data_IF_824174288637
#
_entry.id   IF_824174288637
#
_cell.length_a   1.000
_cell.length_b   1.000
_cell.length_c   1.000
_cell.angle_alpha   90.00
_cell.angle_beta   90.00
_cell.angle_gamma   90.00
#
_symmetry.space_group_name_H-M   'P 1'
#
loop_
_entity.id
_entity.type
_entity.pdbx_description
1 polymer ?
#
# COMPACT_ATOMS: atom_id res chain seq x y z
N UNK A 1 -21.50 9.97 12.79
CA UNK A 1 -20.26 9.76 13.32
C UNK A 1 -19.77 11.26 14.14
N UNK A 2 -19.05 10.54 15.13
CA UNK A 2 -18.67 12.12 16.09
C UNK A 2 -17.06 12.66 15.37
N UNK A 3 -17.48 13.07 14.40
CA UNK A 3 -16.64 14.06 14.20
C UNK A 3 -16.88 15.81 13.81
N UNK A 4 -16.25 16.87 13.45
CA UNK A 4 -16.42 18.11 13.67
C UNK A 4 -16.33 18.51 12.21
N UNK A 5 -16.05 17.86 10.95
CA UNK A 5 -16.63 17.97 9.46
C UNK A 5 -18.12 17.77 9.12
N UNK A 6 -18.08 16.91 9.21
CA UNK A 6 -19.46 15.76 9.74
C UNK A 6 -20.58 17.12 10.17
N UNK A 7 -20.47 16.96 11.45
CA UNK A 7 -21.60 18.56 12.29
C UNK A 7 -21.64 19.48 11.48
N UNK A 8 -20.50 20.06 11.33
CA UNK A 8 -20.50 21.44 10.66
C UNK A 8 -21.29 21.16 9.49
N UNK A 9 -21.16 20.21 8.28
CA UNK A 9 -22.25 20.17 7.28
C UNK A 9 -23.02 19.64 7.62
N UNK A 10 -23.77 19.22 8.21
CA UNK A 10 -25.42 19.32 9.04
C UNK A 10 -25.41 19.87 9.44
N UNK A 11 -24.74 20.67 10.58
CA UNK A 11 -25.89 22.39 10.98
C UNK A 11 -26.13 23.04 9.93
N UNK A 12 -25.30 23.18 8.96
CA UNK A 12 -25.57 24.10 7.62
C UNK A 12 -26.84 23.33 7.00
N UNK A 13 -26.45 21.69 6.64
CA UNK A 13 -28.09 22.19 5.58
C UNK A 13 -28.91 21.78 6.38
N UNK A 14 -29.16 21.44 8.21
CA UNK A 14 -30.00 22.24 8.49
C UNK A 14 -30.76 23.39 8.43
N UNK A 15 -29.70 24.18 8.65
CA UNK A 15 -29.80 25.98 8.70
C UNK A 15 -30.56 26.26 7.61
N UNK A 16 -30.18 25.85 6.07
CA UNK A 16 -30.53 25.93 4.85
C UNK A 16 -32.06 25.38 4.99
N UNK A 17 -32.65 24.04 5.32
CA UNK A 17 -33.51 23.76 5.15
C UNK A 17 -34.56 23.97 6.16
N UNK A 18 -34.58 24.83 7.36
CA UNK A 18 -35.16 25.58 8.33
C UNK A 18 -35.61 26.84 7.31
N UNK A 19 -34.48 27.20 6.54
CA UNK A 19 -34.92 28.76 5.45
C UNK A 19 -35.36 28.22 4.01
N UNK A 20 -36.10 26.88 4.17
CA UNK A 20 -36.50 26.48 2.84
C UNK A 20 -35.57 25.88 1.80
N UNK A 21 -34.85 25.37 2.11
CA UNK A 21 -34.07 24.80 0.88
C UNK A 21 -34.05 23.29 1.27
N UNK A 22 -33.37 22.60 0.32
CA UNK A 22 -33.81 21.14 0.19
C UNK A 22 -32.51 20.35 -0.01
N UNK A 23 -31.74 21.00 1.06
CA UNK A 23 -30.03 20.20 0.92
C UNK A 23 -30.15 18.73 1.67
N UNK A 24 -29.47 18.07 1.29
CA UNK A 24 -29.79 16.70 2.03
C UNK A 24 -28.01 16.10 2.13
N UNK A 25 -27.93 15.38 3.15
CA UNK A 25 -26.58 15.04 4.34
C UNK A 25 -26.03 13.67 2.74
N UNK A 26 -24.86 14.01 2.50
CA UNK A 26 -24.58 12.64 1.24
C UNK A 26 -23.50 11.40 2.08
N UNK A 27 -23.76 11.88 3.77
CA UNK A 27 -22.95 10.66 4.04
C UNK A 27 -20.92 11.37 4.04
N UNK A 28 -20.57 10.58 5.25
CA UNK A 28 -19.23 10.84 5.87
C UNK A 28 -18.40 9.58 5.36
N UNK A 29 -17.20 9.42 5.22
CA UNK A 29 -16.36 8.15 4.73
C UNK A 29 -15.67 7.69 6.03
N UNK A 30 -15.76 8.77 7.05
CA UNK A 30 -15.10 8.61 8.30
C UNK A 30 -13.40 9.08 8.24
N UNK A 31 -13.37 9.88 7.14
CA UNK A 31 -11.64 10.80 6.99
C UNK A 31 -11.18 11.38 8.24
N UNK A 32 -9.93 10.60 9.07
CA UNK A 32 -9.64 11.52 10.19
C UNK A 32 -7.92 11.18 10.28
N UNK A 33 -7.30 11.89 11.01
CA UNK A 33 -6.51 12.03 11.22
C UNK A 33 -5.58 12.22 12.86
N UNK A 34 -4.50 11.53 12.90
CA UNK A 34 -4.21 12.19 14.53
C UNK A 34 -2.49 12.18 14.79
N UNK A 35 -2.21 13.01 15.44
CA UNK A 35 -0.86 12.75 15.78
C UNK A 35 -0.38 13.04 17.46
N UNK A 36 0.22 12.02 17.33
CA UNK A 36 1.48 11.22 18.44
C UNK A 36 2.42 11.44 18.68
N UNK A 37 2.62 12.63 19.42
CA UNK A 37 4.10 12.93 19.55
C UNK A 37 4.91 13.47 18.09
N UNK A 38 5.98 13.16 17.47
CA UNK A 38 6.38 13.28 16.38
C UNK A 38 5.66 12.69 14.92
N UNK A 39 4.40 11.66 15.36
CA UNK A 39 4.12 11.05 14.31
C UNK A 39 2.69 11.24 13.90
N UNK A 40 2.43 10.58 12.96
CA UNK A 40 0.92 11.53 12.35
C UNK A 40 0.35 9.45 11.79
N UNK A 41 -0.61 9.56 12.12
CA UNK A 41 -1.94 8.21 11.98
C UNK A 41 -2.94 8.89 10.90
N UNK A 42 -3.75 8.39 9.67
CA UNK A 42 -4.39 9.18 9.29
C UNK A 42 -5.28 7.72 8.92
N UNK A 43 -6.24 7.86 8.67
CA UNK A 43 -7.01 6.70 7.30
C UNK A 43 -8.77 7.94 7.35
N UNK A 44 -8.99 7.04 5.87
CA UNK A 44 -10.31 7.20 5.62
C UNK A 44 -11.00 6.33 4.59
N UNK A 45 -12.56 5.98 4.59
CA UNK A 45 -13.15 4.94 3.82
C UNK A 45 -13.19 3.82 4.82
N UNK A 46 -12.90 2.47 4.03
CA UNK A 46 -13.22 1.05 5.13
C UNK A 46 -12.06 0.83 5.12
N UNK A 47 -11.72 -0.10 6.75
CA UNK A 47 -10.36 -0.50 6.27
C UNK A 47 -10.81 -1.70 6.21
N UNK A 48 -9.69 -3.07 5.82
CA UNK A 48 -9.40 -4.08 5.30
C UNK A 48 -10.57 -5.04 6.09
N UNK A 49 -10.46 -5.07 7.62
CA UNK A 49 -10.59 -5.74 8.90
C UNK A 49 -12.33 -5.72 8.25
N UNK A 50 -12.73 -4.24 8.63
CA UNK A 50 -14.18 -3.93 8.29
C UNK A 50 -14.75 -4.18 7.08
N UNK A 51 -14.17 -4.26 6.39
CA UNK A 51 -14.52 -4.39 4.55
C UNK A 51 -14.79 -5.73 4.28
N UNK A 52 -14.24 -6.46 5.07
CA UNK A 52 -14.21 -8.37 5.15
C UNK A 52 -15.48 -8.59 5.97
N UNK A 53 -15.39 -7.78 6.96
CA UNK A 53 -16.76 -8.44 7.96
C UNK A 53 -18.33 -7.75 7.44
N UNK A 54 -18.19 -6.90 6.07
CA UNK A 54 -19.52 -6.48 5.32
C UNK A 54 -19.22 -7.37 4.18
N UNK A 55 -18.69 -8.25 3.98
CA UNK A 55 -18.79 -9.24 3.30
C UNK A 55 -18.18 -8.96 1.63
N UNK A 56 -17.11 -7.62 1.87
CA UNK A 56 -16.55 -7.34 0.25
C UNK A 56 -15.54 -8.22 0.05
N UNK A 57 -15.27 -8.82 -1.02
CA UNK A 57 -13.92 -8.96 -1.54
C UNK A 57 -13.08 -8.33 -1.96
N UNK A 58 -11.90 -8.21 -0.73
CA UNK A 58 -11.16 -7.25 -1.38
C UNK A 58 -9.44 -7.37 -0.90
N UNK A 59 -8.87 -6.80 -1.75
CA UNK A 59 -7.24 -6.70 -1.65
C UNK A 59 -6.52 -5.64 -1.11
N UNK A 60 -5.61 -5.33 -1.24
CA UNK A 60 -4.70 -4.54 -0.07
C UNK A 60 -2.95 -4.48 -0.84
N UNK A 61 -3.05 -2.74 -0.91
CA UNK A 61 -0.99 -3.19 -1.06
C UNK A 61 -0.47 -2.45 0.35
N UNK A 62 0.89 -2.64 0.50
CA UNK A 62 0.90 -2.19 1.25
C UNK A 62 2.27 -1.57 0.92
N UNK A 63 3.18 -0.32 0.94
CA UNK A 63 4.35 0.27 0.65
C UNK A 63 4.52 1.38 1.59
N UNK A 64 5.93 1.29 1.80
CA UNK A 64 6.87 2.15 3.11
C UNK A 64 8.07 3.38 1.82
N UNK A 65 6.87 4.58 1.19
CA UNK A 65 7.98 5.27 0.68
C UNK A 65 8.45 6.42 1.42
N UNK A 66 9.22 7.23 0.99
CA UNK A 66 9.47 8.21 1.46
C UNK A 66 8.40 9.55 1.34
N UNK A 67 8.53 10.75 2.12
CA UNK A 67 7.63 11.18 2.57
C UNK A 67 8.06 12.42 1.25
N UNK A 68 9.07 12.65 0.66
CA UNK A 68 10.00 13.36 -0.42
C UNK A 68 11.11 12.82 -0.82
N UNK A 69 11.71 13.46 -1.91
CA UNK A 69 12.80 12.93 -2.88
C UNK A 69 13.10 12.95 -1.90
N UNK A 70 14.29 10.96 -1.88
CA UNK A 70 15.42 10.68 -0.94
C UNK A 70 16.55 11.53 -0.96
N UNK A 71 17.01 12.32 -2.14
CA UNK A 71 18.36 13.03 -2.30
C UNK A 71 17.90 14.73 -1.41
N UNK A 72 16.82 14.88 -1.02
CA UNK A 72 16.16 15.82 -0.72
C UNK A 72 16.60 15.64 1.36
N UNK A 73 17.23 16.65 2.07
CA UNK A 73 17.26 16.24 3.73
C UNK A 73 16.13 16.47 3.99
N UNK A 74 16.51 15.15 5.02
CA UNK A 74 15.21 15.02 6.49
C UNK A 74 14.17 14.29 5.73
N UNK A 75 14.19 13.73 4.49
CA UNK A 75 13.02 13.00 3.99
C UNK A 75 12.65 11.10 4.95
N UNK A 76 11.40 11.29 5.16
CA UNK A 76 10.76 10.03 6.64
C UNK A 76 9.81 8.90 5.87
N UNK A 77 10.28 8.27 6.12
CA UNK A 77 9.66 7.26 5.55
C UNK A 77 7.77 7.21 6.25
N UNK A 78 7.14 6.59 5.48
CA UNK A 78 5.49 6.41 5.88
C UNK A 78 5.28 5.54 5.32
N UNK A 79 4.19 4.42 6.29
CA UNK A 79 3.78 2.91 5.74
C UNK A 79 1.97 3.74 5.25
N UNK A 80 2.01 2.97 3.80
CA UNK A 80 0.54 3.32 3.45
C UNK A 80 -0.20 1.51 3.24
N UNK A 81 -1.21 2.06 3.71
CA UNK A 81 -1.91 0.99 2.95
C UNK A 81 -3.13 1.30 2.39
N UNK A 82 -3.29 0.90 1.26
CA UNK A 82 -4.80 0.61 0.64
C UNK A 82 -5.30 -0.54 -0.19
N UNK A 83 -6.89 -0.22 0.50
CA UNK A 83 -8.08 -0.90 0.23
C UNK A 83 -8.65 -0.54 -0.82
N UNK A 84 -8.89 -1.92 -1.80
CA UNK A 84 -9.87 -2.37 -2.93
C UNK A 84 -10.37 -3.81 -2.89
N UNK A 85 -11.48 -3.58 -3.95
CA UNK A 85 -12.18 -4.41 -4.54
C UNK A 85 -11.29 -4.82 -5.68
N UNK A 86 -11.68 -6.61 -5.55
CA UNK A 86 -10.59 -7.46 -6.47
C UNK A 86 -11.38 -6.97 -7.66
N UNK A 87 -12.66 -7.32 -8.04
CA UNK A 87 -13.20 -7.84 -9.12
C UNK A 87 -13.09 -5.98 -10.05
N UNK A 88 -13.61 -4.93 -9.34
CA UNK A 88 -14.07 -3.83 -10.05
C UNK A 88 -12.50 -2.94 -9.84
N UNK A 89 -12.10 -3.39 -8.74
CA UNK A 89 -10.75 -2.47 -8.13
C UNK A 89 -11.34 -0.76 -7.87
N UNK A 90 -12.34 -0.45 -7.33
CA UNK A 90 -12.91 0.28 -6.68
C UNK A 90 -12.12 0.74 -5.50
N UNK A 91 -11.75 2.05 -5.24
CA UNK A 91 -10.85 2.27 -4.51
C UNK A 91 -11.87 2.10 -2.83
N UNK A 92 -11.87 1.81 -1.89
CA UNK A 92 -12.58 1.29 -0.79
C UNK A 92 -12.02 2.32 0.53
N UNK A 93 -10.23 2.76 0.75
CA UNK A 93 -10.28 2.91 1.51
C UNK A 93 -8.79 2.98 1.76
N UNK A 94 -8.16 3.69 3.07
CA UNK A 94 -6.96 3.96 3.20
C UNK A 94 -6.76 3.98 4.42
N UNK A 95 -5.13 3.42 4.61
CA UNK A 95 -4.57 4.04 6.29
C UNK A 95 -3.07 4.54 5.94
N UNK A 96 -2.51 5.67 6.79
CA UNK A 96 -0.99 6.26 6.64
C UNK A 96 -0.73 6.33 7.90
N UNK A 97 0.46 5.77 8.15
CA UNK A 97 1.57 6.32 9.34
C UNK A 97 2.71 7.22 9.37
N UNK A 98 3.28 7.93 9.27
CA UNK A 98 4.55 8.30 9.26
C UNK A 98 4.77 9.67 9.96
N UNK A 99 5.89 10.09 9.99
CA UNK A 99 5.83 11.42 9.98
C UNK A 99 5.77 13.06 9.22
N UNK A 100 5.85 12.46 7.90
CA UNK A 100 5.62 13.86 7.54
C UNK A 100 4.55 13.39 6.26
N UNK A 101 4.16 14.33 5.93
CA UNK A 101 3.20 14.09 4.33
C UNK A 101 1.89 13.00 4.48
N UNK A 102 1.86 12.70 5.66
CA UNK A 102 0.95 11.60 5.76
C UNK A 102 -0.61 12.80 5.16
N UNK A 103 -0.66 13.51 6.22
CA UNK A 103 -2.11 14.29 6.08
C UNK A 103 -2.26 14.49 4.82
N UNK A 104 -1.32 15.19 3.83
CA UNK A 104 -1.48 15.47 2.59
C UNK A 104 -2.40 14.23 1.51
N UNK A 105 -1.12 12.58 1.86
CA UNK A 105 -2.01 11.81 0.73
C UNK A 105 -3.50 11.26 1.76
N UNK A 106 -3.40 11.10 2.46
CA UNK A 106 -4.94 10.77 3.09
C UNK A 106 -6.28 11.96 2.82
N UNK A 107 -5.94 12.93 2.45
CA UNK A 107 -6.92 13.73 2.14
C UNK A 107 -6.90 13.80 0.07
N UNK A 108 -5.63 13.50 -0.54
CA UNK A 108 -5.73 13.15 -1.64
C UNK A 108 -6.81 11.51 -1.68
N UNK A 109 -6.39 10.53 -1.51
CA UNK A 109 -7.45 9.50 -1.12
C UNK A 109 -8.47 9.81 -0.85
N UNK A 110 -8.87 10.35 -0.07
CA UNK A 110 -10.29 10.81 0.87
C UNK A 110 -11.28 11.59 -0.95
N UNK A 111 -10.43 12.10 -1.43
CA UNK A 111 -10.78 13.29 -2.24
C UNK A 111 -10.99 11.85 -3.30
N UNK A 112 -9.95 11.19 -4.15
CA UNK A 112 -10.17 10.11 -5.07
C UNK A 112 -11.55 9.21 -4.61
N UNK A 113 -11.72 8.14 -3.27
CA UNK A 113 -12.36 7.48 -3.00
C UNK A 113 -14.14 8.49 -3.26
N UNK A 114 -14.05 9.42 -2.80
CA UNK A 114 -15.18 10.94 -3.13
C UNK A 114 -15.90 10.75 -4.27
N UNK A 115 -14.91 10.42 -5.39
CA UNK A 115 -14.68 10.53 -6.49
C UNK A 115 -15.39 9.32 -7.20
N UNK A 116 -15.09 8.11 -6.64
CA UNK A 116 -15.80 6.82 -6.78
C UNK A 116 -14.23 6.30 -8.33
N UNK A 117 -12.91 6.87 -8.23
CA UNK A 117 -11.86 6.78 -8.88
C UNK A 117 -11.91 5.10 -8.50
N UNK A 118 -11.14 4.53 -9.64
CA UNK A 118 -10.75 2.81 -9.00
C UNK A 118 -9.33 3.16 -8.88
N UNK A 119 -8.76 2.18 -7.84
CA UNK A 119 -7.37 2.37 -7.44
C UNK A 119 -6.28 2.54 -8.34
N UNK A 120 -6.38 1.65 -9.41
CA UNK A 120 -5.44 1.73 -10.83
C UNK A 120 -5.16 3.30 -11.20
N UNK A 121 -6.36 4.39 -11.25
CA UNK A 121 -6.26 5.17 -11.56
C UNK A 121 -5.43 6.34 -10.69
N UNK A 122 -4.75 5.75 -9.51
CA UNK A 122 -4.17 6.98 -8.42
C UNK A 122 -2.86 6.86 -9.08
N UNK A 123 -2.66 5.98 -9.87
CA UNK A 123 -1.43 6.51 -10.92
C UNK A 123 -1.21 7.77 -12.14
N UNK A 124 -2.40 7.98 -12.13
CA UNK A 124 -2.13 9.32 -13.09
C UNK A 124 -2.94 10.40 -12.76
N UNK A 125 -3.22 10.42 -11.69
CA UNK A 125 -3.17 11.57 -10.76
C UNK A 125 -2.07 13.03 -11.16
N UNK A 126 -2.37 13.44 -11.30
CA UNK A 126 -0.92 15.11 -11.86
C UNK A 126 -1.07 15.86 -10.64
N UNK A 127 0.03 15.31 -9.24
CA UNK A 127 -0.08 15.62 -8.42
C UNK A 127 1.12 16.86 -8.10
N UNK A 128 0.93 17.78 -7.52
CA UNK A 128 2.16 18.75 -7.12
C UNK A 128 3.50 18.09 -6.58
N UNK A 129 4.64 18.36 -7.00
CA UNK A 129 6.08 17.91 -7.12
C UNK A 129 6.81 19.25 -6.87
N UNK A 130 7.85 18.97 -5.86
CA UNK A 130 9.42 19.97 -5.79
C UNK A 130 9.43 18.67 -4.41
N UNK A 131 11.61 18.72 -4.78
CA UNK A 131 11.94 17.80 -3.71
C UNK A 131 11.73 18.31 -2.23
N UNK A 132 11.40 19.16 -1.73
CA UNK A 132 11.15 19.31 -0.23
C UNK A 132 9.62 18.44 -0.05
N UNK A 133 8.68 18.69 -1.22
CA UNK A 133 7.13 18.18 -0.59
C UNK A 133 7.05 16.98 -1.16
N UNK A 134 7.32 16.30 -2.52
CA UNK A 134 7.10 14.90 -2.73
C UNK A 134 8.28 14.08 -3.07
N UNK A 135 8.25 13.25 -3.98
CA UNK A 135 8.98 12.93 -4.93
C UNK A 135 7.94 12.73 -6.60
N UNK A 136 8.61 12.70 -7.60
CA UNK A 136 8.17 12.76 -8.71
C UNK A 136 7.07 11.70 -9.07
N UNK A 137 7.07 10.28 -8.28
CA UNK A 137 6.01 9.80 -8.13
C UNK A 137 5.45 9.99 -6.89
N UNK A 138 4.71 10.74 -6.51
CA UNK A 138 3.85 10.40 -5.24
C UNK A 138 3.42 8.98 -4.47
N UNK A 139 3.41 9.20 -3.43
CA UNK A 139 3.27 7.37 -2.68
C UNK A 139 1.84 6.74 -3.34
N UNK A 140 1.28 8.34 -3.20
CA UNK A 140 -0.30 7.65 -3.90
C UNK A 140 -0.13 7.21 -5.50
N UNK A 141 1.00 8.04 -6.06
CA UNK A 141 0.88 7.48 -7.73
C UNK A 141 1.29 6.00 -7.61
N UNK A 142 2.53 5.71 -6.37
CA UNK A 142 3.33 4.28 -6.12
C UNK A 142 1.90 3.50 -6.08
N UNK A 143 0.74 3.63 -5.11
CA UNK A 143 -0.12 2.89 -4.79
C UNK A 143 -0.74 2.51 -5.93
N UNK A 144 -1.28 3.58 -6.99
CA UNK A 144 -2.24 2.99 -8.25
C UNK A 144 -0.64 2.52 -9.03
N UNK A 145 0.24 2.47 -9.41
CA UNK A 145 1.40 1.50 -9.87
C UNK A 145 1.42 -0.11 -9.55
N UNK A 146 1.49 -0.21 -7.95
CA UNK A 146 1.27 -1.07 -7.57
C UNK A 146 0.15 -2.18 -7.86
N UNK A 147 -1.44 -1.66 -7.92
CA UNK A 147 -2.50 -2.02 -8.06
C UNK A 147 -2.98 -2.38 -9.49
N UNK A 148 -2.27 -1.59 -10.35
CA UNK A 148 -1.94 -1.68 -11.52
C UNK A 148 -1.65 -2.76 -12.53
N UNK A 149 -0.04 -3.29 -11.39
CA UNK A 149 0.68 -4.62 -12.18
C UNK A 149 -0.03 -5.92 -11.57
N UNK A 150 -0.69 -5.53 -10.11
CA UNK A 150 -1.75 -6.77 -9.62
C UNK A 150 -3.28 -6.98 -10.80
N UNK A 151 -3.41 -5.82 -11.23
CA UNK A 151 -4.77 -5.79 -12.10
C UNK A 151 -4.02 -6.85 -13.48
N UNK A 152 -3.41 -6.83 -13.78
CA UNK A 152 -2.50 -7.20 -14.91
C UNK A 152 -1.71 -8.68 -14.91
N UNK A 153 -1.85 -8.94 -13.68
CA UNK A 153 -1.24 -10.71 -13.28
C UNK A 153 0.43 -10.44 -13.43
N UNK A 154 1.17 -8.92 -13.85
CA UNK A 154 2.35 -8.47 -13.29
C UNK A 154 3.06 -8.60 -12.08
N UNK A 155 1.89 -8.63 -11.11
CA UNK A 155 2.45 -8.80 -9.61
C UNK A 155 1.34 -9.88 -8.83
N UNK A 156 2.15 -10.99 -8.45
CA UNK A 156 1.53 -11.48 -7.36
C UNK A 156 2.12 -11.30 -5.76
N UNK A 157 0.79 -11.46 -4.92
CA UNK A 157 1.58 -10.97 -3.53
C UNK A 157 0.90 -11.86 -2.86
N UNK A 158 1.65 -12.20 -1.56
CA UNK A 158 1.19 -13.10 -0.60
C UNK A 158 1.52 -12.37 1.19
N UNK A 159 0.73 -13.00 1.87
CA UNK A 159 0.35 -11.73 3.18
C UNK A 159 0.90 -12.45 4.33
N UNK A 160 1.09 -11.88 5.15
CA UNK A 160 1.48 -12.34 7.15
C UNK A 160 1.13 -13.65 7.29
N UNK A 161 -0.38 -13.60 7.26
CA UNK A 161 -1.47 -14.69 7.41
C UNK A 161 -0.65 -16.04 6.62
N UNK A 162 -0.37 -16.08 5.73
CA UNK A 162 0.15 -17.03 4.68
C UNK A 162 1.42 -17.57 5.23
N UNK A 163 2.01 -16.74 5.78
CA UNK A 163 3.50 -17.11 6.30
C UNK A 163 3.50 -18.63 7.05
N UNK A 164 2.31 -19.44 8.06
CA UNK A 164 2.53 -20.58 8.55
C UNK A 164 2.49 -21.94 8.00
N UNK A 165 1.39 -20.95 6.18
CA UNK A 165 0.93 -21.89 5.53
C UNK A 165 2.13 -22.39 4.28
N UNK A 166 2.84 -21.19 3.92
CA UNK A 166 4.09 -21.55 3.20
C UNK A 166 4.46 -23.23 3.25
N UNK A 167 4.68 -24.11 2.19
CA UNK A 167 5.14 -25.37 2.35
C UNK A 167 6.70 -25.38 2.72
N UNK A 168 6.90 -25.90 3.41
CA UNK A 168 8.68 -26.33 4.27
C UNK A 168 8.95 -27.53 4.00
N UNK A 169 8.37 -28.09 2.20
CA UNK A 169 9.23 -29.64 2.05
C UNK A 169 10.26 -29.66 0.75
N UNK A 170 10.43 -28.29 0.70
CA UNK A 170 11.63 -27.91 -0.54
C UNK A 170 10.44 -27.59 -1.99
N UNK A 171 8.94 -28.12 -2.01
CA UNK A 171 8.03 -27.95 -3.21
C UNK A 171 7.89 -26.41 -3.40
N UNK A 172 8.39 -25.75 -2.56
CA UNK A 172 8.60 -23.92 -3.09
C UNK A 172 10.15 -23.56 -2.85
N UNK A 173 10.41 -22.18 -3.14
CA UNK A 173 11.38 -21.28 -3.09
C UNK A 173 11.16 -20.47 -1.37
N UNK A 174 11.91 -20.25 -0.54
CA UNK A 174 11.24 -19.26 -0.16
C UNK A 174 12.90 -18.29 0.10
N UNK A 175 12.61 -17.18 -0.60
CA UNK A 175 13.82 -15.85 -0.74
C UNK A 175 13.64 -14.91 -0.27
N UNK A 176 14.78 -14.74 0.83
CA UNK A 176 15.13 -13.86 1.80
C UNK A 176 16.08 -12.47 0.68
N UNK A 177 15.41 -11.29 0.54
CA UNK A 177 16.37 -10.34 -0.33
C UNK A 177 16.72 -9.62 0.26
N UNK A 178 17.01 -9.40 1.69
CA UNK A 178 17.66 -8.62 2.45
C UNK A 178 19.31 -8.77 1.95
N UNK A 179 20.26 -7.88 2.43
CA UNK A 179 21.63 -8.04 2.88
C UNK A 179 21.56 -9.12 3.90
N UNK A 180 23.20 -9.90 3.65
CA UNK A 180 23.56 -10.65 4.62
C UNK A 180 23.93 -10.59 6.35
N UNK A 181 23.78 -9.31 6.35
CA UNK A 181 24.09 -8.73 7.35
C UNK A 181 22.50 -8.36 8.22
N UNK A 182 21.76 -7.99 7.43
CA UNK A 182 19.98 -8.04 8.08
C UNK A 182 19.99 -9.83 8.56
N UNK A 183 20.03 -10.68 7.34
CA UNK A 183 19.70 -11.94 7.30
C UNK A 183 20.41 -12.32 8.68
N UNK A 184 22.07 -12.08 9.21
CA UNK A 184 22.21 -13.10 9.93
C UNK A 184 21.73 -12.28 12.05
N UNK A 185 21.21 -10.73 11.93
CA UNK A 185 20.54 -10.49 12.77
C UNK A 185 19.42 -10.66 12.77
N UNK A 186 18.42 -11.56 12.22
CA UNK A 186 17.29 -12.58 12.34
C UNK A 186 16.64 -12.52 10.89
N UNK A 187 16.38 -13.41 10.84
CA UNK A 187 15.41 -14.20 9.32
C UNK A 187 14.19 -14.95 10.11
N UNK A 188 13.36 -15.49 8.74
CA UNK A 188 12.38 -16.44 9.13
C UNK A 188 13.11 -17.64 8.85
N UNK A 189 12.75 -18.60 9.39
CA UNK A 189 13.67 -19.92 9.40
C UNK A 189 13.25 -20.68 8.17
N UNK A 190 14.18 -21.06 7.19
CA UNK A 190 13.78 -21.42 5.96
C UNK A 190 13.53 -20.95 4.66
N UNK A 191 14.51 -19.90 4.86
CA UNK A 191 14.05 -18.91 3.71
C UNK A 191 15.85 -18.71 3.48
N UNK A 192 15.95 -19.22 2.33
CA UNK A 192 17.28 -18.96 1.32
C UNK A 192 17.54 -16.91 1.37
N UNK A 193 18.83 -16.72 1.55
CA UNK A 193 19.29 -15.45 1.59
C UNK A 193 19.93 -15.08 0.31
N UNK A 194 19.85 -14.48 -0.83
CA UNK A 194 20.31 -13.63 -1.75
C UNK A 194 19.75 -12.03 -1.59
N UNK A 195 20.71 -11.53 -1.24
CA UNK A 195 20.79 -9.90 -2.06
C UNK A 195 19.93 -9.31 -2.68
N UNK A 196 19.14 -8.84 -3.06
CA UNK A 196 18.80 -8.52 -4.15
C UNK A 196 19.90 -7.93 -5.65
N UNK A 197 20.79 -7.35 -4.67
CA UNK A 197 21.92 -6.71 -5.53
C UNK A 197 22.63 -7.68 -6.05
N UNK A 198 22.64 -9.10 -5.45
CA UNK A 198 23.70 -10.63 -6.22
C UNK A 198 22.24 -11.33 -7.14
N UNK A 199 21.44 -11.02 -6.99
CA UNK A 199 20.22 -12.14 -6.87
C UNK A 199 20.43 -11.96 -8.88
N UNK A 200 20.70 -11.24 -9.72
CA UNK A 200 21.10 -11.52 -10.96
C UNK A 200 22.17 -12.39 -11.37
N UNK A 201 22.79 -12.42 -10.75
CA UNK A 201 23.91 -13.26 -10.97
C UNK A 201 24.18 -14.64 -10.42
N UNK A 202 23.01 -14.65 -9.32
CA UNK A 202 22.73 -15.76 -8.78
C UNK A 202 20.99 -16.75 -9.25
N UNK A 203 20.61 -16.62 -10.25
CA UNK A 203 19.91 -16.89 -10.78
C UNK A 203 19.79 -18.67 -10.70
N UNK A 204 20.99 -18.84 -11.28
CA UNK A 204 21.07 -20.32 -11.25
C UNK A 204 20.88 -21.06 -9.90
N UNK A 205 21.08 -20.94 -9.00
CA UNK A 205 21.03 -20.96 -7.59
C UNK A 205 19.24 -21.61 -7.25
N UNK A 206 18.33 -20.67 -7.79
CA UNK A 206 16.89 -21.19 -7.96
C UNK A 206 16.00 -21.99 -8.99
N UNK A 207 15.71 -22.47 -8.49
CA UNK A 207 14.48 -23.66 -9.17
C UNK A 207 13.64 -23.35 -10.28
N UNK A 208 13.51 -22.97 -11.61
CA UNK A 208 12.27 -22.22 -12.16
C UNK A 208 11.44 -22.94 -11.97
N UNK A 209 11.03 -24.18 -12.08
CA UNK A 209 9.67 -25.52 -12.06
C UNK A 209 9.35 -25.18 -10.25
N UNK A 210 9.40 -24.44 -9.52
CA UNK A 210 9.08 -24.28 -8.12
C UNK A 210 8.88 -22.22 -8.13
N UNK A 211 7.43 -22.26 -7.39
CA UNK A 211 7.06 -21.06 -7.20
C UNK A 211 7.94 -20.45 -6.11
N UNK A 212 8.15 -19.17 -5.99
CA UNK A 212 9.31 -18.23 -5.27
C UNK A 212 8.69 -17.36 -4.48
N UNK A 213 8.56 -17.26 -3.25
CA UNK A 213 7.79 -16.84 -2.53
C UNK A 213 8.80 -16.08 -1.81
N UNK A 214 9.07 -14.22 -1.97
CA UNK A 214 9.92 -13.45 -1.97
C UNK A 214 9.93 -12.36 -0.50
N UNK A 215 10.76 -12.33 0.21
CA UNK A 215 10.71 -11.24 1.53
C UNK A 215 11.62 -10.31 1.16
N UNK A 216 11.23 -9.07 1.89
CA UNK A 216 12.42 -8.50 1.98
C UNK A 216 12.26 -7.17 3.90
N UNK A 217 12.72 -6.20 4.16
CA UNK A 217 12.49 -5.17 4.65
C UNK A 217 10.73 -4.63 4.90
N UNK A 218 10.30 -4.11 3.59
CA UNK A 218 9.55 -3.19 3.24
C UNK A 218 8.61 -3.36 1.99
N UNK A 219 8.82 -4.42 1.79
CA UNK A 219 8.29 -4.81 0.38
C UNK A 219 8.75 -4.37 -1.04
N UNK A 220 9.82 -3.18 -1.10
CA UNK A 220 10.26 -2.82 -2.13
C UNK A 220 11.49 -3.66 -3.00
N UNK A 221 12.73 -3.84 -2.59
CA UNK A 221 13.51 -5.08 -2.47
C UNK A 221 12.91 -6.23 -3.01
N UNK A 222 12.07 -6.67 -2.78
CA UNK A 222 11.36 -8.14 -2.79
C UNK A 222 10.16 -7.81 -4.01
N UNK A 223 10.04 -6.86 -4.17
CA UNK A 223 8.99 -6.24 -5.66
C UNK A 223 9.92 -6.05 -6.81
N UNK A 224 11.09 -5.99 -6.72
CA UNK A 224 12.17 -5.85 -7.46
C UNK A 224 12.82 -6.83 -8.01
N UNK A 225 13.14 -7.76 -6.87
CA UNK A 225 13.48 -9.17 -6.88
C UNK A 225 12.24 -10.08 -7.62
N UNK A 226 11.06 -9.81 -7.72
CA UNK A 226 9.96 -10.64 -8.19
C UNK A 226 9.94 -10.05 -9.66
N UNK A 227 10.54 -9.08 -10.01
CA UNK A 227 10.01 -8.20 -11.76
C UNK A 227 11.29 -8.86 -12.00
N UNK A 228 12.41 -9.29 -11.21
CA UNK A 228 14.07 -9.59 -12.04
C UNK A 228 13.34 -11.27 -12.57
N UNK A 229 12.94 -11.78 -11.38
CA UNK A 229 12.65 -13.26 -11.61
C UNK A 229 11.50 -13.44 -12.46
N UNK A 230 10.54 -12.94 -12.82
CA UNK A 230 9.45 -13.10 -13.45
C UNK A 230 9.96 -12.93 -15.01
N UNK A 231 10.92 -11.72 -15.33
CA UNK A 231 11.72 -11.07 -16.16
C UNK A 231 12.42 -12.61 -16.84
N UNK A 232 12.92 -13.06 -15.91
CA UNK A 232 13.45 -14.88 -16.39
C UNK A 232 12.75 -16.28 -16.10
N UNK A 233 11.52 -16.04 -16.18
CA UNK A 233 10.44 -16.90 -16.58
C UNK A 233 10.05 -17.47 -14.96
N UNK A 234 10.29 -17.01 -13.92
CA UNK A 234 10.13 -17.74 -12.79
C UNK A 234 8.70 -17.45 -11.95
N UNK A 235 8.14 -18.24 -11.77
CA UNK A 235 6.71 -17.74 -11.02
C UNK A 235 7.16 -17.45 -9.74
N UNK A 236 6.30 -15.87 -9.27
CA UNK A 236 7.30 -15.25 -8.24
C UNK A 236 6.32 -14.79 -7.64
N UNK A 237 6.25 -14.54 -5.99
CA UNK A 237 5.32 -13.67 -4.87
C UNK A 237 5.92 -13.04 -4.31
N UNK A 238 5.47 -11.80 -4.27
CA UNK A 238 5.71 -10.87 -3.49
C UNK A 238 5.02 -10.16 -2.18
N UNK A 239 6.02 -10.34 -0.80
CA UNK A 239 5.59 -10.10 0.57
C UNK A 239 4.98 -8.92 0.56
N UNK A 240 3.59 -9.07 0.92
CA UNK A 240 2.74 -7.19 1.00
C UNK A 240 2.99 -7.05 2.07
N UNK A 241 3.94 -5.93 2.54
CA UNK A 241 4.16 -5.34 3.70
C UNK A 241 5.68 -4.97 3.71
#
# INVERSE_FOLDING_TARGET
ISLAGPANKQGRIAADNICGGDSHYTGSQGSSVIKVFGMTAATTGVNETNARKAGLDVDTVILSPMSHAGYYPDGKVMTMKVVFEKETYRLLGAQLVGYEGVDKRIDVLATAIRAGMKAPELKDLDLAYAPPYSSAKDPVNMAGFMIENIAKGILKQWYLEDTDKLPRDGSVTLLDTRTAEEFTHGHIDGFLNIPVDELRERLDELDKHKPVYVICQSGLRSYIACRLLAGNGFDCYNFSG
#
